data_IF_465341573407
#
_entry.id   IF_465341573407
#
_cell.length_a   1.000
_cell.length_b   1.000
_cell.length_c   1.000
_cell.angle_alpha   90.00
_cell.angle_beta   90.00
_cell.angle_gamma   90.00
#
_symmetry.space_group_name_H-M   'P 1'
#
loop_
_entity.id
_entity.type
_entity.pdbx_description
1 polymer ?
#
# COMPACT_ATOMS: atom_id res chain seq x y z
N UNK A 1 2.41 -6.75 7.34
CA UNK A 1 1.10 -7.02 7.48
C UNK A 1 0.31 -6.11 6.57
N UNK A 2 -0.84 -6.12 5.52
CA UNK A 2 -1.56 -4.54 5.13
C UNK A 2 -2.38 -4.55 5.92
N UNK A 3 -2.45 -3.14 6.75
CA UNK A 3 -3.45 -1.99 7.35
C UNK A 3 -4.72 -1.20 6.52
N UNK A 4 -3.91 -0.57 5.54
CA UNK A 4 -4.80 0.00 4.74
C UNK A 4 -4.72 0.14 3.17
N UNK A 5 -5.69 0.39 2.59
CA UNK A 5 -5.85 0.44 0.79
C UNK A 5 -5.69 1.69 0.61
N UNK A 6 -5.05 2.12 -0.80
CA UNK A 6 -5.14 3.39 -0.66
C UNK A 6 -4.41 4.71 -0.43
N UNK A 7 -3.81 4.33 0.98
CA UNK A 7 -3.05 5.75 2.03
C UNK A 7 -3.28 6.58 0.68
N UNK A 8 -3.35 8.25 0.90
CA UNK A 8 -2.88 9.26 0.55
C UNK A 8 -1.56 9.84 1.70
N UNK A 9 -0.19 10.23 0.93
CA UNK A 9 0.58 10.82 1.55
C UNK A 9 0.34 12.23 1.27
N UNK A 10 0.96 13.24 2.14
CA UNK A 10 1.47 14.67 1.84
C UNK A 10 2.82 14.64 2.01
N UNK A 11 3.91 14.43 0.94
CA UNK A 11 4.98 14.96 0.95
C UNK A 11 5.54 15.94 0.52
N UNK A 12 5.95 17.21 1.15
CA UNK A 12 6.64 18.57 0.66
C UNK A 12 5.49 19.12 -0.38
N UNK A 13 4.85 19.53 -0.10
CA UNK A 13 3.01 19.67 -0.61
C UNK A 13 2.27 19.11 -1.98
N UNK A 14 3.28 17.84 -2.03
CA UNK A 14 2.85 17.21 -3.33
C UNK A 14 2.23 15.62 -2.38
N UNK A 15 1.10 15.51 -2.86
CA UNK A 15 0.29 14.22 -2.37
C UNK A 15 0.49 13.28 -3.15
N UNK A 16 0.83 11.93 -2.46
CA UNK A 16 1.26 10.45 -3.09
C UNK A 16 -0.16 9.46 -2.98
N UNK A 17 -0.61 8.59 -3.82
CA UNK A 17 -1.05 7.33 -3.26
C UNK A 17 -0.30 6.17 -3.77
N UNK A 18 -0.48 5.51 -2.44
CA UNK A 18 0.48 3.96 -2.67
C UNK A 18 -0.89 3.03 -2.77
N UNK A 19 -0.81 1.87 -3.27
CA UNK A 19 -1.90 0.72 -2.83
C UNK A 19 -1.77 0.59 -1.38
N UNK A 20 -0.97 0.25 -0.60
CA UNK A 20 -0.89 -0.14 0.62
C UNK A 20 -0.08 0.67 1.47
N UNK A 21 -0.20 0.48 3.17
CA UNK A 21 0.46 0.31 4.04
C UNK A 21 0.46 -0.44 4.68
N UNK A 22 1.32 -1.14 5.69
CA UNK A 22 1.43 -1.73 6.29
C UNK A 22 2.19 -1.73 7.66
N UNK A 23 2.44 -2.38 8.69
CA UNK A 23 3.14 -2.82 9.66
C UNK A 23 4.04 -4.00 9.51
N UNK A 24 4.90 -4.30 10.36
CA UNK A 24 5.34 -5.40 10.68
C UNK A 24 4.69 -6.47 11.59
N UNK A 25 4.84 -7.75 11.02
CA UNK A 25 4.10 -9.05 11.94
C UNK A 25 5.23 -9.29 12.62
N UNK A 26 5.25 -9.88 13.76
CA UNK A 26 3.50 -10.37 14.70
C UNK A 26 3.55 -8.58 15.60
N UNK A 27 4.60 -7.77 15.10
CA UNK A 27 4.75 -6.75 16.16
C UNK A 27 3.28 -5.88 15.84
N UNK A 28 2.82 -5.66 15.23
CA UNK A 28 1.72 -4.83 15.01
C UNK A 28 1.92 -3.17 14.45
N UNK A 29 1.01 -2.21 14.19
CA UNK A 29 0.72 -0.83 14.78
C UNK A 29 1.78 -0.15 15.37
N UNK A 30 2.88 0.44 14.79
CA UNK A 30 3.42 1.32 15.38
C UNK A 30 3.67 2.74 14.90
N UNK A 31 3.38 4.04 15.58
CA UNK A 31 2.82 5.12 15.12
C UNK A 31 3.74 5.43 14.14
N UNK A 32 5.29 5.46 14.73
CA UNK A 32 6.27 5.72 13.76
C UNK A 32 7.23 4.97 12.50
N UNK A 33 6.14 3.38 12.47
CA UNK A 33 6.71 2.32 11.58
C UNK A 33 5.62 1.68 10.92
N UNK A 34 5.26 3.07 9.92
CA UNK A 34 4.02 2.57 8.71
C UNK A 34 5.34 2.50 7.60
N UNK A 35 4.63 1.32 6.77
CA UNK A 35 5.57 1.35 5.69
C UNK A 35 4.02 1.29 4.28
N UNK A 36 4.67 2.16 3.32
CA UNK A 36 3.88 2.73 2.53
C UNK A 36 4.57 1.64 0.86
N UNK A 37 4.04 1.33 0.17
CA UNK A 37 4.03 1.03 -0.93
C UNK A 37 2.71 -0.24 -2.15
N UNK A 38 2.97 -0.56 -3.19
CA UNK A 38 2.38 -0.63 -3.92
C UNK A 38 2.64 -2.18 -4.20
N UNK A 39 1.34 -2.77 -5.00
CA UNK A 39 1.11 -4.11 -5.71
C UNK A 39 2.49 -4.83 -5.86
N UNK A 40 3.17 -3.88 -6.83
CA UNK A 40 4.17 -4.54 -7.50
C UNK A 40 5.54 -4.26 -6.56
N UNK A 41 5.04 -4.02 -6.03
CA UNK A 41 6.61 -4.22 -4.51
C UNK A 41 6.36 -5.64 -4.00
N UNK A 42 5.55 -6.35 -4.28
CA UNK A 42 5.41 -7.58 -2.92
C UNK A 42 5.62 -8.82 -3.89
N UNK A 43 6.78 -9.32 -3.46
CA UNK A 43 7.36 -10.67 -3.62
C UNK A 43 6.44 -11.84 -3.49
N UNK A 44 5.82 -11.85 -2.33
CA UNK A 44 5.02 -12.98 -1.74
C UNK A 44 3.93 -12.90 -1.08
N UNK A 45 2.55 -12.85 -1.25
CA UNK A 45 1.54 -13.43 -0.04
C UNK A 45 1.83 -14.10 0.63
N UNK A 46 1.87 -14.56 1.86
CA UNK A 46 1.52 -15.14 2.64
C UNK A 46 0.28 -16.05 3.10
N UNK A 47 -0.38 -14.92 3.41
CA UNK A 47 -2.05 -15.48 3.84
C UNK A 47 -2.74 -14.12 3.31
N UNK A 48 -3.59 -14.00 2.49
CA UNK A 48 -4.90 -13.35 1.52
C UNK A 48 -6.00 -12.66 3.03
N UNK A 49 -6.18 -13.46 3.82
CA UNK A 49 -7.22 -13.70 4.71
C UNK A 49 -8.59 -14.06 4.01
N UNK A 50 -9.81 -13.26 4.75
CA UNK A 50 -11.04 -13.61 4.21
C UNK A 50 -11.23 -12.46 2.99
N UNK A 51 -12.21 -13.42 1.93
CA UNK A 51 -12.61 -12.35 0.74
C UNK A 51 -13.96 -12.94 0.50
N UNK A 52 -14.82 -12.18 -0.39
CA UNK A 52 -15.96 -12.84 -0.23
C UNK A 52 -16.45 -11.70 -1.45
N UNK A 53 -18.08 -11.75 -1.53
CA UNK A 53 -18.03 -10.48 -3.09
C UNK A 53 -18.00 -9.08 -3.02
N UNK A 54 -18.05 -8.72 -1.53
CA UNK A 54 -18.26 -7.57 -1.08
C UNK A 54 -16.77 -6.68 -1.22
N UNK A 55 -15.49 -7.58 -0.99
CA UNK A 55 -14.06 -7.88 -1.05
C UNK A 55 -14.06 -7.40 -2.56
N UNK A 56 -14.44 -8.62 -3.10
CA UNK A 56 -13.95 -8.16 -4.66
C UNK A 56 -14.90 -7.39 -5.40
N UNK A 57 -16.09 -6.66 -5.09
CA UNK A 57 -16.42 -5.93 -5.74
C UNK A 57 -15.83 -4.46 -4.86
N UNK A 58 -15.06 -4.05 -3.92
CA UNK A 58 -14.32 -3.16 -3.10
C UNK A 58 -13.42 -2.93 -4.21
N UNK A 59 -12.56 -4.30 -4.67
CA UNK A 59 -11.18 -4.28 -5.74
C UNK A 59 -11.80 -3.36 -6.98
N UNK A 60 -12.49 -4.02 -7.38
CA UNK A 60 -13.32 -3.37 -8.92
C UNK A 60 -13.14 -1.36 -8.62
N UNK A 61 -14.10 -1.37 -7.95
CA UNK A 61 -14.30 0.15 -7.26
C UNK A 61 -12.92 0.93 -6.78
N UNK A 62 -12.10 0.09 -6.29
CA UNK A 62 -10.66 1.04 -6.12
C UNK A 62 -9.97 1.31 -7.28
N UNK A 63 -9.97 0.40 -8.34
CA UNK A 63 -9.30 0.53 -9.19
C UNK A 63 -9.76 1.45 -10.17
N UNK A 64 -10.83 0.97 -10.11
CA UNK A 64 -11.94 2.77 -11.37
C UNK A 64 -11.33 3.76 -10.53
N UNK A 65 -11.46 4.01 -9.15
CA UNK A 65 -11.23 5.11 -8.28
C UNK A 65 -10.17 5.74 -8.70
N UNK A 66 -9.15 4.77 -8.42
CA UNK A 66 -7.40 4.81 -8.62
C UNK A 66 -7.22 5.55 -10.24
N UNK A 67 -8.13 5.27 -11.09
CA UNK A 67 -7.98 5.54 -12.50
C UNK A 67 -8.47 7.05 -12.75
N UNK A 68 -9.04 7.90 -12.09
CA UNK A 68 -10.08 8.97 -12.01
C UNK A 68 -9.63 9.74 -10.74
N UNK A 69 -8.29 9.48 -10.38
CA UNK A 69 -7.89 10.26 -9.34
C UNK A 69 -7.40 11.76 -9.83
N UNK A 70 -7.64 12.83 -8.95
CA UNK A 70 -7.19 14.32 -9.51
C UNK A 70 -5.57 14.31 -10.12
N UNK A 71 -5.55 14.87 -11.41
CA UNK A 71 -3.96 14.79 -11.68
C UNK A 71 -2.84 15.91 -10.86
N UNK A 72 -3.11 16.45 -9.46
CA UNK A 72 -2.57 16.70 -8.76
C UNK A 72 -2.06 15.46 -7.66
N UNK A 73 -2.70 14.07 -7.49
CA UNK A 73 -2.32 12.82 -6.98
C UNK A 73 -1.41 12.13 -8.38
N UNK A 74 0.12 12.26 -7.23
CA UNK A 74 0.76 11.06 -7.90
C UNK A 74 0.92 9.65 -7.25
N UNK A 75 1.33 8.56 -8.38
CA UNK A 75 1.48 7.56 -7.64
C UNK A 75 3.01 7.53 -7.12
N UNK A 76 3.26 7.07 -5.94
CA UNK A 76 4.05 6.73 -5.34
C UNK A 76 4.77 6.10 -5.55
N UNK A 77 6.39 6.15 -5.74
CA UNK A 77 7.56 5.37 -6.16
C UNK A 77 8.25 4.88 -4.59
N UNK A 78 8.57 3.25 -4.23
CA UNK A 78 9.10 2.89 -3.52
C UNK A 78 10.62 2.16 -4.84
N UNK A 79 11.35 2.92 -3.96
CA UNK A 79 12.99 2.71 -4.22
C UNK A 79 13.35 1.06 -3.44
N UNK A 80 13.99 -0.47 -4.23
CA UNK A 80 14.20 -0.97 -3.50
C UNK A 80 15.97 -0.93 -3.17
N UNK A 81 15.51 -0.58 -1.57
CA UNK A 81 16.49 -0.53 -0.75
C UNK A 81 17.61 -2.07 -1.30
N UNK A 82 18.62 -1.79 -2.09
CA UNK A 82 19.46 -3.30 -1.78
C UNK A 82 20.23 -3.61 -0.93
N UNK A 83 19.74 -3.92 0.35
CA UNK A 83 20.83 -4.92 1.43
C UNK A 83 19.93 -5.52 1.47
N UNK A 84 20.93 -6.37 1.04
CA UNK A 84 21.01 -7.90 1.06
C UNK A 84 21.55 -8.09 2.69
N UNK A 85 20.96 -7.48 3.74
CA UNK A 85 21.16 -7.83 4.70
C UNK A 85 20.52 -9.31 5.40
N UNK A 86 21.35 -9.72 5.01
CA UNK A 86 20.80 -11.17 5.74
C UNK A 86 21.24 -11.61 6.90
N UNK A 87 20.49 -11.44 7.85
CA UNK A 87 20.73 -11.70 9.32
C UNK A 87 19.99 -13.05 9.89
#
# INVERSE_FOLDING_TARGET
MIINRGPIVDIDNQKYIFDYSACNYPVGVVEDQIYYFNEDNIDKVVFEGYSDQDEMRFQELFKEMKNNLDDDIQQGIVQKQDNLGLI
#
